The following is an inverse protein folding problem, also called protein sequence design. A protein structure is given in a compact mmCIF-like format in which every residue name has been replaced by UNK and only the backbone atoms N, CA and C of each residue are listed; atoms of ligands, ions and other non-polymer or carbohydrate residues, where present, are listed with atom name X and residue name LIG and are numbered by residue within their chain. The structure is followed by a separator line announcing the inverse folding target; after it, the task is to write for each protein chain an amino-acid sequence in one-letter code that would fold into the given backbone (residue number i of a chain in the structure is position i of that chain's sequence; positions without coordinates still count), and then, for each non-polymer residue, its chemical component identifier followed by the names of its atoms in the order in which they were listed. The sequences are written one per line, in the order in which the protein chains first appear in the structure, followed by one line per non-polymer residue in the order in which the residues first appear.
data_IF_881008427936
#
_entry.id   IF_881008427936
#
_cell.length_a   1.000
_cell.length_b   1.000
_cell.length_c   1.000
_cell.angle_alpha   90.00
_cell.angle_beta   90.00
_cell.angle_gamma   90.00
#
_symmetry.space_group_name_H-M   'P 1'
#
loop_
_entity.id
_entity.type
_entity.pdbx_description
1 polymer ?
#
# COMPACT_ATOMS: atom_id res chain seq x y z
N UNK A 1 25.05 6.19 -8.71
CA UNK A 1 26.87 5.75 -8.58
C UNK A 1 26.60 5.10 -7.45
N UNK A 2 26.21 3.45 -7.02
CA UNK A 2 26.93 2.85 -5.84
C UNK A 2 26.22 1.46 -6.18
N UNK A 3 27.40 0.90 -5.98
CA UNK A 3 27.91 -0.56 -5.41
C UNK A 3 26.90 -1.69 -5.93
N UNK A 4 27.39 -2.46 -7.46
CA UNK A 4 26.95 -3.78 -7.15
C UNK A 4 27.33 -4.32 -6.48
N UNK A 5 26.96 -5.21 -5.41
CA UNK A 5 27.45 -5.96 -4.51
C UNK A 5 26.95 -7.70 -5.32
N UNK A 6 27.76 -8.32 -5.74
CA UNK A 6 27.90 -9.44 -6.41
C UNK A 6 28.45 -10.54 -5.11
N UNK A 7 27.12 -10.64 -4.81
CA UNK A 7 27.28 -12.13 -3.81
C UNK A 7 25.63 -12.73 -4.94
N UNK A 8 25.81 -14.08 -5.77
CA UNK A 8 24.88 -14.83 -7.00
C UNK A 8 23.59 -15.23 -6.20
N UNK A 9 23.00 -14.31 -5.17
CA UNK A 9 21.69 -14.65 -4.67
C UNK A 9 20.50 -13.83 -5.56
N UNK A 10 19.95 -14.53 -6.22
CA UNK A 10 18.45 -14.34 -6.75
C UNK A 10 18.22 -12.70 -6.30
N UNK A 11 18.24 -11.92 -7.03
CA UNK A 11 17.70 -10.13 -6.44
C UNK A 11 16.29 -10.49 -6.19
N UNK A 12 15.32 -11.63 -6.71
CA UNK A 12 14.02 -11.35 -6.50
C UNK A 12 13.42 -12.55 -4.88
N UNK A 13 12.96 -12.27 -4.57
CA UNK A 13 12.84 -12.65 -3.07
C UNK A 13 11.85 -14.39 -3.10
N UNK A 14 11.53 -15.15 -2.38
CA UNK A 14 11.10 -16.09 -2.31
C UNK A 14 9.75 -15.93 -3.31
N UNK A 15 9.18 -16.84 -3.82
CA UNK A 15 7.71 -17.32 -4.65
C UNK A 15 6.74 -17.13 -3.49
N UNK A 16 5.90 -16.08 -3.43
CA UNK A 16 4.90 -15.80 -2.69
C UNK A 16 3.75 -16.86 -2.90
N UNK A 17 3.08 -17.13 -4.31
CA UNK A 17 1.79 -18.24 -4.71
C UNK A 17 1.84 -17.82 -6.21
N UNK A 18 0.68 -18.24 -6.45
CA UNK A 18 0.30 -18.42 -7.81
C UNK A 18 -0.87 -17.28 -8.53
N UNK A 19 -1.99 -16.56 -7.22
CA UNK A 19 -2.66 -15.73 -7.89
C UNK A 19 -2.66 -14.88 -6.77
N UNK A 20 -2.09 -13.36 -6.91
CA UNK A 20 -1.35 -12.34 -5.79
C UNK A 20 -2.94 -11.35 -6.20
N UNK A 21 -3.37 -10.75 -5.13
CA UNK A 21 -4.55 -10.18 -5.51
C UNK A 21 -3.71 -8.96 -4.29
N UNK A 22 -3.92 -7.72 -5.07
CA UNK A 22 -3.62 -6.32 -5.00
C UNK A 22 -4.08 -5.75 -5.09
N UNK A 23 -4.55 -4.45 -3.59
CA UNK A 23 -4.78 -3.06 -3.11
C UNK A 23 -3.81 -2.26 -2.76
N UNK A 24 -4.36 -1.08 -3.00
CA UNK A 24 -3.30 0.09 -2.50
C UNK A 24 -4.34 1.16 -2.90
N UNK A 25 -3.81 2.41 -1.57
CA UNK A 25 -4.26 3.57 -1.88
C UNK A 25 -5.84 3.51 -0.68
N UNK A 26 -5.72 3.02 0.25
CA UNK A 26 -7.29 3.29 1.10
C UNK A 26 -7.71 3.96 2.09
N UNK A 27 -6.78 4.95 2.59
CA UNK A 27 -6.77 5.78 3.29
C UNK A 27 -7.79 5.80 4.08
N UNK A 28 -7.74 5.06 4.70
CA UNK A 28 -8.41 4.61 5.99
C UNK A 28 -8.33 5.72 7.39
N UNK A 29 -9.10 6.54 7.92
CA UNK A 29 -8.84 7.34 8.86
C UNK A 29 -9.49 8.57 8.50
N UNK A 30 -8.62 8.83 6.61
CA UNK A 30 -10.15 10.05 6.07
C UNK A 30 -10.90 9.66 5.00
N UNK A 31 -11.11 8.65 4.77
CA UNK A 31 -12.25 8.12 3.53
C UNK A 31 -12.93 7.53 4.82
N UNK A 32 -14.49 7.60 4.06
CA UNK A 32 -15.83 7.78 4.63
C UNK A 32 -15.74 6.03 5.08
N UNK A 33 -16.33 5.88 6.31
CA UNK A 33 -16.63 4.80 7.19
C UNK A 33 -16.77 3.46 5.91
N UNK A 34 -17.71 3.75 5.50
CA UNK A 34 -18.28 2.41 4.39
C UNK A 34 -16.64 1.97 3.91
N UNK A 35 -16.14 2.59 3.43
CA UNK A 35 -14.29 2.18 2.55
C UNK A 35 -14.00 1.21 3.58
N UNK A 36 -13.74 1.00 4.95
CA UNK A 36 -13.23 0.74 5.74
C UNK A 36 -13.48 -0.54 6.31
N UNK A 37 -15.34 -0.44 6.05
CA UNK A 37 -16.28 -1.69 5.93
C UNK A 37 -16.07 -2.47 4.83
N UNK A 38 -16.51 -1.95 3.44
CA UNK A 38 -16.18 -2.98 2.63
C UNK A 38 -14.77 -2.98 1.85
N UNK A 39 -13.83 -2.80 3.22
CA UNK A 39 -12.20 -2.85 3.11
C UNK A 39 -12.12 -4.58 4.10
N UNK A 40 -13.16 -4.88 4.85
CA UNK A 40 -12.96 -5.75 5.95
C UNK A 40 -13.61 -7.14 5.33
N UNK A 41 -14.99 -6.52 4.49
CA UNK A 41 -15.55 -7.61 3.86
C UNK A 41 -14.48 -8.40 2.40
N UNK A 42 -13.26 -7.08 1.80
CA UNK A 42 -12.81 -7.53 0.95
C UNK A 42 -11.51 -8.46 1.70
N UNK A 43 -11.13 -7.95 2.53
CA UNK A 43 -9.89 -9.02 3.11
C UNK A 43 -10.43 -10.30 3.75
N UNK A 44 -12.07 -10.59 4.06
CA UNK A 44 -12.42 -11.79 4.27
C UNK A 44 -12.72 -12.57 2.65
N UNK A 45 -12.98 -11.73 2.29
CA UNK A 45 -13.65 -12.36 0.74
C UNK A 45 -11.46 -13.39 -0.18
N UNK A 46 -10.74 -12.36 -0.18
CA UNK A 46 -9.12 -12.62 -0.38
C UNK A 46 -9.00 -14.20 -0.87
N UNK A 47 -9.02 -14.52 0.23
CA UNK A 47 -8.82 -16.15 0.31
C UNK A 47 -9.64 -16.69 -0.98
N UNK A 48 -10.62 -16.48 -1.39
CA UNK A 48 -11.36 -17.45 -2.39
C UNK A 48 -11.02 -16.38 -4.30
N UNK A 49 -10.41 -15.49 -4.09
CA UNK A 49 -9.79 -14.18 -5.02
C UNK A 49 -8.18 -14.98 -5.39
N UNK A 50 -7.60 -15.15 -4.70
CA UNK A 50 -6.12 -15.66 -4.82
C UNK A 50 -5.49 -16.04 -3.43
N UNK A 51 -4.22 -16.70 -3.34
CA UNK A 51 -3.71 -17.17 -2.64
C UNK A 51 -2.34 -16.89 -2.04
N UNK A 52 -2.14 -15.19 -2.08
CA UNK A 52 -1.52 -14.03 -1.95
C UNK A 52 -1.73 -12.69 -1.85
N UNK A 53 -1.61 -12.16 -1.09
CA UNK A 53 -2.27 -10.39 -1.15
C UNK A 53 -0.97 -9.71 -1.19
N UNK A 54 -1.21 -8.25 -1.57
CA UNK A 54 -0.23 -6.92 -1.87
C UNK A 54 -0.72 -6.23 -1.27
N UNK A 55 -0.60 -5.62 -0.23
CA UNK A 55 -0.66 -4.33 0.15
C UNK A 55 -0.03 -3.08 -0.44
N UNK A 56 -0.09 -2.59 -1.04
CA UNK A 56 0.57 -1.68 -2.26
C UNK A 56 0.92 -0.38 -1.56
N UNK A 57 1.00 0.12 -0.03
CA UNK A 57 1.12 1.25 0.61
C UNK A 57 -0.31 2.07 0.73
N UNK A 58 -0.25 2.80 1.59
CA UNK A 58 -1.44 4.27 1.67
C UNK A 58 -2.36 3.66 1.90
N UNK A 59 -2.31 2.35 2.66
CA UNK A 59 -3.38 1.50 3.76
C UNK A 59 -4.11 2.50 4.78
N UNK A 60 -3.64 3.56 5.14
CA UNK A 60 -4.00 4.32 6.58
C UNK A 60 -3.29 5.50 5.77
N UNK A 61 -4.18 6.47 5.92
CA UNK A 61 -4.09 8.19 6.06
C UNK A 61 -2.71 8.31 6.99
N UNK A 62 -2.85 7.80 7.92
CA UNK A 62 -2.12 7.94 8.77
C UNK A 62 -1.48 6.88 9.69
N UNK A 63 -0.73 5.90 10.07
CA UNK A 63 -0.48 5.49 11.01
C UNK A 63 0.96 5.36 11.99
N UNK A 64 0.77 5.53 12.82
CA UNK A 64 1.92 5.16 13.78
C UNK A 64 1.65 4.47 15.36
N UNK A 65 2.81 3.89 15.73
CA UNK A 65 2.35 3.04 16.79
C UNK A 65 4.02 3.26 17.81
N UNK A 66 3.31 3.22 19.17
CA UNK A 66 3.92 3.32 20.46
C UNK A 66 4.22 2.34 20.50
N UNK A 67 5.29 2.22 21.91
CA UNK A 67 5.58 0.53 22.34
C UNK A 67 5.23 0.34 22.78
N UNK A 68 3.42 0.86 23.42
CA UNK A 68 2.58 0.12 24.20
C UNK A 68 0.93 0.97 24.00
N UNK A 69 1.12 1.05 22.87
CA UNK A 69 -0.13 2.10 22.25
C UNK A 69 -0.57 1.81 20.88
N UNK A 70 -1.53 1.83 20.06
CA UNK A 70 -1.62 1.32 18.84
C UNK A 70 -3.32 2.14 18.28
N UNK A 71 -3.12 2.96 17.13
CA UNK A 71 -4.08 4.07 16.84
C UNK A 71 -5.46 3.08 16.83
N UNK A 72 -6.74 3.59 17.20
CA UNK A 72 -8.11 3.25 17.33
C UNK A 72 -8.41 2.59 15.96
N UNK A 73 -8.68 3.96 15.15
CA UNK A 73 -8.41 3.94 13.81
C UNK A 73 -7.84 2.81 13.28
N UNK A 74 -8.33 2.57 12.02
CA UNK A 74 -7.64 1.08 11.76
C UNK A 74 -7.75 -0.27 12.20
N UNK A 75 -7.69 -0.17 13.43
CA UNK A 75 -7.58 -1.46 14.06
C UNK A 75 -8.52 -2.67 13.74
N UNK A 76 -9.06 -2.39 13.34
CA UNK A 76 -10.61 -3.34 12.96
C UNK A 76 -9.62 -4.20 11.71
N UNK A 77 -8.73 -3.34 10.78
CA UNK A 77 -8.20 -3.48 9.21
C UNK A 77 -6.84 -4.36 9.66
N UNK A 78 -6.03 -3.87 10.61
CA UNK A 78 -4.88 -4.32 11.25
C UNK A 78 -5.18 -5.72 11.39
N UNK A 79 -6.31 -5.95 12.59
CA UNK A 79 -6.50 -7.49 13.47
C UNK A 79 -7.13 -8.52 11.77
N UNK A 80 -7.67 -8.05 11.11
CA UNK A 80 -8.19 -8.54 9.67
C UNK A 80 -7.14 -9.05 9.12
N UNK A 81 -6.44 -8.02 9.11
CA UNK A 81 -4.42 -8.95 7.82
C UNK A 81 -4.02 -9.60 9.32
N UNK A 82 -4.06 -9.57 10.33
CA UNK A 82 -3.53 -10.72 11.22
C UNK A 82 -4.15 -11.88 11.01
N UNK A 83 -5.50 -11.97 11.03
CA UNK A 83 -5.99 -13.36 10.85
C UNK A 83 -5.60 -13.69 9.57
N UNK A 84 -5.28 -12.96 8.19
CA UNK A 84 -5.77 -13.68 7.42
C UNK A 84 -4.37 -14.31 6.43
N UNK A 85 -3.60 -13.71 7.43
CA UNK A 85 -1.55 -13.63 7.55
C UNK A 85 -1.64 -15.37 7.67
N UNK A 86 -2.98 -15.73 8.67
CA UNK A 86 -2.37 -17.48 9.53
C UNK A 86 -2.85 -18.24 7.89
N UNK A 87 -3.40 -17.79 6.94
CA UNK A 87 -4.23 -18.22 5.79
C UNK A 87 -3.45 -18.44 4.55
N UNK A 88 -3.10 -17.22 3.97
CA UNK A 88 -2.34 -16.81 2.67
C UNK A 88 -1.10 -15.63 3.48
N UNK A 89 0.07 -15.77 2.67
CA UNK A 89 1.59 -14.62 2.85
C UNK A 89 0.88 -13.46 2.44
N UNK A 90 1.08 -12.59 2.87
CA UNK A 90 1.15 -11.18 3.02
C UNK A 90 2.43 -10.46 2.58
N UNK A 91 2.61 -9.57 1.77
CA UNK A 91 3.63 -8.46 1.94
C UNK A 91 2.70 -6.73 2.07
N UNK A 92 3.07 -6.18 2.22
CA UNK A 92 3.09 -4.81 2.59
C UNK A 92 4.21 -3.63 1.97
N UNK A 93 3.88 -2.98 1.32
CA UNK A 93 4.88 -2.19 0.33
C UNK A 93 4.31 -0.52 1.69
N UNK A 94 5.69 -0.51 2.26
CA UNK A 94 5.36 1.17 2.96
C UNK A 94 4.52 1.92 1.81
N UNK A 95 3.75 2.87 2.33
CA UNK A 95 3.59 4.32 0.95
C UNK A 95 3.87 5.46 2.04
N UNK A 96 3.60 6.68 1.24
CA UNK A 96 4.41 7.92 2.34
C UNK A 96 3.03 8.00 3.22
N UNK A 97 1.99 8.06 3.70
CA UNK A 97 1.59 7.65 4.94
C UNK A 97 1.39 6.98 6.18
N UNK A 98 1.99 5.78 5.40
CA UNK A 98 1.86 4.47 6.63
C UNK A 98 3.69 3.89 6.41
N UNK A 99 4.64 3.92 5.98
CA UNK A 99 5.81 3.67 5.91
C UNK A 99 6.98 3.73 7.43
N UNK A 100 5.98 4.16 8.25
CA UNK A 100 7.07 4.38 9.64
C UNK A 100 7.07 3.46 10.58
N UNK A 101 6.27 2.11 10.87
CA UNK A 101 5.96 1.12 11.48
C UNK A 101 5.93 -0.20 11.36
N UNK A 102 7.54 -0.75 10.65
CA UNK A 102 7.58 -2.01 9.92
C UNK A 102 7.62 -2.98 10.77
N UNK A 103 8.47 -2.51 12.33
CA UNK A 103 7.92 -3.03 13.71
C UNK A 103 6.80 -4.14 13.68
N UNK A 104 5.68 -2.77 14.14
CA UNK A 104 4.35 -3.25 14.25
C UNK A 104 3.60 -4.50 13.20
N UNK A 105 4.23 -3.99 11.79
CA UNK A 105 4.20 -4.74 10.97
C UNK A 105 4.31 -6.52 10.40
N UNK A 106 5.76 -6.18 11.16
CA UNK A 106 6.47 -7.49 11.08
C UNK A 106 6.63 -8.43 12.25
N UNK A 107 6.72 -7.64 13.66
CA UNK A 107 6.77 -8.59 14.61
C UNK A 107 5.21 -9.07 15.66
N UNK A 108 4.39 -7.67 15.62
CA UNK A 108 3.02 -7.97 16.11
C UNK A 108 2.21 -8.66 15.66
N UNK A 109 2.07 -8.46 13.73
CA UNK A 109 1.38 -9.15 12.98
C UNK A 109 1.81 -10.04 11.66
N UNK A 110 3.49 -10.14 12.22
CA UNK A 110 4.09 -10.86 11.22
C UNK A 110 4.11 -11.05 9.93
N UNK A 111 3.54 -9.72 9.43
CA UNK A 111 3.04 -9.71 7.97
C UNK A 111 5.13 -9.53 7.18
N UNK A 112 5.35 -9.54 5.89
CA UNK A 112 6.25 -9.14 5.31
C UNK A 112 5.77 -7.45 4.93
N UNK A 113 7.02 -6.83 5.35
CA UNK A 113 6.75 -5.27 5.12
C UNK A 113 8.10 -4.81 4.56
N UNK A 114 8.15 -4.22 3.66
CA UNK A 114 9.24 -3.44 2.74
C UNK A 114 8.60 -2.25 2.68
N UNK A 115 9.75 -1.35 3.26
CA UNK A 115 9.43 0.38 3.40
C UNK A 115 9.27 0.93 2.23
N UNK A 116 9.99 0.31 1.39
CA UNK A 116 10.42 1.32 -0.02
C UNK A 116 9.89 0.29 -1.20
N UNK A 117 10.07 -0.67 -1.22
CA UNK A 117 9.92 -1.98 -2.27
C UNK A 117 9.97 -3.23 -2.17
N UNK A 118 9.40 -4.03 -2.42
CA UNK A 118 9.09 -5.73 -2.42
C UNK A 118 9.76 -6.10 -3.87
N UNK A 119 10.58 -7.05 -4.11
CA UNK A 119 10.76 -8.12 -5.21
C UNK A 119 10.24 -9.57 -4.71
N UNK A 120 9.71 -10.57 -5.47
CA UNK A 120 9.31 -11.75 -5.01
C UNK A 120 8.34 -12.03 -6.02
N UNK A 121 8.35 -13.44 -5.89
CA UNK A 121 7.95 -14.45 -7.39
C UNK A 121 6.51 -14.57 -7.18
N UNK A 122 5.65 -14.57 -8.17
CA UNK A 122 4.53 -15.10 -8.20
C UNK A 122 3.77 -15.93 -9.71
N UNK A 123 3.27 -16.82 -9.52
CA UNK A 123 3.15 -18.07 -10.69
C UNK A 123 3.93 -17.85 -11.52
N UNK A 124 5.54 -18.03 -11.21
CA UNK A 124 6.88 -17.72 -12.13
C UNK A 124 6.67 -16.67 -12.94
N UNK A 125 6.39 -15.55 -12.30
CA UNK A 125 6.65 -13.94 -12.76
C UNK A 125 7.24 -13.54 -11.66
N UNK A 126 8.06 -13.05 -12.11
CA UNK A 126 8.97 -12.28 -11.23
C UNK A 126 8.31 -10.66 -11.27
N UNK A 127 8.11 -10.28 -9.82
CA UNK A 127 7.48 -9.20 -9.59
C UNK A 127 8.16 -7.98 -9.03
N UNK A 128 7.97 -6.69 -9.25
CA UNK A 128 8.53 -5.64 -8.25
C UNK A 128 7.33 -4.86 -8.21
N UNK A 129 7.19 -4.47 -6.73
CA UNK A 129 6.50 -3.62 -5.95
C UNK A 129 6.73 -2.29 -5.76
N UNK A 130 6.39 -1.42 -6.07
CA UNK A 130 6.76 0.07 -5.11
C UNK A 130 5.33 0.88 -5.07
N UNK A 131 5.31 1.66 -3.89
CA UNK A 131 4.68 2.30 -4.04
C UNK A 131 4.92 3.34 -4.37
N UNK A 132 5.56 4.55 -5.01
CA UNK A 132 5.84 5.38 -6.09
C UNK A 132 5.61 6.63 -5.61
N UNK A 133 5.62 7.01 -4.54
CA UNK A 133 5.89 8.60 -4.27
C UNK A 133 6.81 9.35 -4.85
N UNK A 134 8.16 8.54 -4.65
CA UNK A 134 9.08 9.56 -4.72
C UNK A 134 9.31 9.47 -6.47
N UNK A 135 8.88 8.85 -7.30
CA UNK A 135 8.40 9.50 -8.58
C UNK A 135 7.54 10.30 -9.45
N UNK A 136 6.57 10.61 -8.43
CA UNK A 136 5.84 11.19 -8.55
C UNK A 136 5.89 12.80 -8.36
N UNK A 137 6.85 12.89 -7.66
CA UNK A 137 7.00 14.04 -7.09
C UNK A 137 8.48 14.86 -7.33
N UNK A 138 8.00 16.09 -8.62
CA UNK A 138 9.47 16.69 -9.45
C UNK A 138 10.11 17.94 -8.49
N UNK A 139 9.53 18.46 -7.19
CA UNK A 139 10.71 19.46 -6.73
C UNK A 139 10.59 19.02 -5.31
N UNK A 140 12.02 19.25 -5.37
CA UNK A 140 13.57 19.22 -4.19
C UNK A 140 12.55 19.42 -3.23
N UNK A 141 12.42 20.76 -2.96
CA UNK A 141 11.72 21.08 -1.44
C UNK A 141 10.43 20.11 -1.07
N UNK A 142 9.56 19.90 -1.93
CA UNK A 142 8.71 18.80 -1.13
C UNK A 142 9.69 17.19 -1.08
N UNK A 143 10.74 16.67 -1.84
CA UNK A 143 11.35 15.47 -1.56
C UNK A 143 12.16 15.97 -0.20
N UNK A 144 12.97 17.11 -0.16
CA UNK A 144 12.90 17.29 1.29
C UNK A 144 12.36 17.01 1.82
N UNK A 145 11.25 17.68 2.21
CA UNK A 145 10.28 17.64 3.43
C UNK A 145 9.74 16.19 3.38
N UNK A 146 9.89 15.52 2.59
CA UNK A 146 9.13 14.27 2.54
C UNK A 146 10.55 13.24 3.26
N UNK A 147 11.73 13.62 3.25
CA UNK A 147 12.62 13.17 3.13
C UNK A 147 13.08 13.41 5.01
N UNK A 148 12.90 14.66 5.57
CA UNK A 148 12.88 15.08 6.92
C UNK A 148 11.63 14.45 7.48
N UNK A 149 10.66 14.07 7.08
CA UNK A 149 9.19 13.73 7.73
C UNK A 149 9.73 12.12 8.18
N UNK A 150 9.87 11.30 6.64
CA UNK A 150 10.55 10.12 6.51
C UNK A 150 12.01 9.86 7.62
N UNK A 151 12.48 10.34 8.11
CA UNK A 151 13.35 9.95 8.50
C UNK A 151 13.31 9.67 9.98
N UNK A 152 14.49 8.79 10.78
CA UNK A 152 14.23 7.90 11.25
C UNK A 152 13.81 8.45 12.94
N UNK A 153 14.91 9.68 12.52
CA UNK A 153 15.13 10.74 13.77
C UNK A 153 13.56 11.59 14.05
N UNK A 154 12.83 12.25 13.04
CA UNK A 154 11.58 12.43 13.19
C UNK A 154 10.46 11.54 13.99
N UNK A 155 10.19 10.18 13.60
CA UNK A 155 9.78 9.15 14.50
C UNK A 155 9.93 8.61 15.69
N UNK A 156 11.70 9.21 15.89
CA UNK A 156 11.99 8.52 17.16
C UNK A 156 11.34 9.93 18.42
N UNK A 157 11.74 11.34 17.86
CA UNK A 157 11.28 12.15 18.47
C UNK A 157 9.68 12.29 18.55
N UNK A 158 9.15 12.18 17.37
CA UNK A 158 7.47 12.20 17.82
C UNK A 158 7.30 11.01 18.82
N UNK A 159 7.81 9.58 18.96
CA UNK A 159 7.70 8.99 19.74
C UNK A 159 7.55 9.59 21.52
N UNK A 160 8.27 10.22 21.74
CA UNK A 160 8.49 11.10 22.52
C UNK A 160 6.96 11.99 23.36
N UNK A 161 6.68 12.03 22.14
CA UNK A 161 4.84 13.05 22.55
C UNK A 161 3.97 11.58 23.20
N UNK A 162 2.86 12.50 24.28
CA UNK A 162 1.97 11.60 24.35
C UNK A 162 0.93 10.95 22.58
N UNK A 163 0.46 10.01 23.13
CA UNK A 163 -0.24 9.44 22.31
C UNK A 163 -1.12 10.02 21.54
N UNK A 164 -1.94 10.92 22.42
CA UNK A 164 -3.49 11.46 22.21
C UNK A 164 -2.61 13.17 21.42
N UNK A 165 -1.66 13.61 21.96
CA UNK A 165 -1.18 14.82 21.52
C UNK A 165 -0.71 14.86 20.05
N UNK A 166 0.17 13.54 20.07
CA UNK A 166 0.95 13.20 18.48
C UNK A 166 -0.27 13.29 17.79
N UNK A 167 -1.41 12.26 17.70
CA UNK A 167 -2.63 12.18 16.93
C UNK A 167 -3.03 13.32 16.72
N UNK A 168 -3.55 14.15 17.58
CA UNK A 168 -4.26 15.61 17.43
C UNK A 168 -3.53 16.32 16.83
N UNK A 169 -1.99 16.35 17.05
CA UNK A 169 -0.97 17.14 15.91
C UNK A 169 -1.07 16.65 14.59
N UNK A 170 -0.97 15.39 14.35
CA UNK A 170 -1.11 15.27 12.60
C UNK A 170 -2.28 15.47 12.27
N UNK A 171 -3.56 15.50 12.95
CA UNK A 171 -4.85 15.65 12.51
C UNK A 171 -4.88 17.36 12.30
N UNK A 172 -4.23 17.99 12.88
CA UNK A 172 -4.16 19.81 12.74
C UNK A 172 -3.01 20.05 11.81
N UNK A 173 -2.25 19.23 11.31
CA UNK A 173 -1.00 19.50 10.62
C UNK A 173 -1.52 18.84 8.93
N UNK A 174 -2.36 17.63 9.11
CA UNK A 174 -2.62 16.80 8.19
C UNK A 174 -3.51 17.94 7.01
N UNK A 175 -4.31 18.99 6.88
CA UNK A 175 -4.84 19.78 6.25
C UNK A 175 -3.71 20.72 5.56
N UNK A 176 -3.05 20.67 6.14
CA UNK A 176 -1.66 21.58 5.52
C UNK A 176 -0.49 21.13 5.05
N UNK A 177 -0.26 19.62 5.34
CA UNK A 177 1.21 18.72 4.60
C UNK A 177 0.41 18.23 3.58
N UNK A 178 -1.23 17.89 3.30
CA UNK A 178 -1.93 17.11 2.26
C UNK A 178 -2.40 18.13 0.94
N UNK A 179 -2.17 18.50 0.22
CA UNK A 179 -2.63 18.78 -0.90
C UNK A 179 -4.05 18.25 -1.39
N UNK A 180 -5.06 18.76 -0.22
CA UNK A 180 -6.68 18.63 -0.61
C UNK A 180 -7.14 18.79 -2.14
N UNK A 181 -6.38 19.92 -2.35
CA UNK A 181 -7.04 20.23 -3.96
C UNK A 181 -6.61 19.31 -4.94
N UNK A 182 -6.54 17.80 -5.13
CA UNK A 182 -6.00 17.20 -6.38
C UNK A 182 -6.19 17.83 -7.76
N UNK A 183 -5.19 18.49 -8.18
CA UNK A 183 -5.08 18.65 -9.46
C UNK A 183 -4.88 17.96 -10.45
N UNK A 184 -6.17 17.27 -11.08
CA UNK A 184 -5.81 16.01 -11.49
C UNK A 184 -5.45 15.93 -12.83
N UNK A 185 -4.78 16.90 -13.24
CA UNK A 185 -3.88 17.24 -14.47
C UNK A 185 -2.53 16.94 -13.30
N UNK A 186 -2.22 17.35 -12.29
CA UNK A 186 -0.50 16.70 -11.73
C UNK A 186 -0.98 15.41 -11.21
N UNK A 187 -1.93 14.80 -10.86
CA UNK A 187 -2.17 13.63 -10.88
C UNK A 187 -1.56 12.67 -12.07
N UNK A 188 -2.51 12.89 -13.54
CA UNK A 188 -2.40 12.39 -14.86
C UNK A 188 -1.01 12.57 -14.90
N UNK A 189 -0.24 13.33 -14.62
CA UNK A 189 1.50 13.77 -15.28
C UNK A 189 2.03 12.98 -14.37
N UNK A 190 2.06 13.08 -13.02
CA UNK A 190 2.52 11.83 -11.94
C UNK A 190 2.25 10.64 -12.27
N UNK A 191 0.92 9.96 -12.62
CA UNK A 191 0.53 8.86 -13.13
C UNK A 191 1.43 8.36 -14.97
N UNK A 192 1.49 9.56 -15.73
CA UNK A 192 2.25 8.96 -16.71
C UNK A 192 3.92 9.03 -16.57
N UNK A 193 4.40 9.73 -15.84
CA UNK A 193 5.71 9.44 -15.32
C UNK A 193 6.00 8.12 -14.87
N UNK A 194 5.50 7.74 -13.74
CA UNK A 194 5.29 6.45 -13.21
C UNK A 194 5.60 5.21 -14.26
N UNK A 195 4.18 5.61 -15.16
CA UNK A 195 4.29 4.77 -16.16
C UNK A 195 5.55 4.68 -16.81
N UNK A 196 6.40 5.75 -17.17
CA UNK A 196 7.43 5.67 -18.28
C UNK A 196 8.35 5.21 -17.38
N UNK A 197 8.20 5.26 -15.80
CA UNK A 197 10.11 4.92 -15.45
C UNK A 197 9.78 3.23 -15.57
N UNK A 198 8.51 2.01 -14.83
CA UNK A 198 8.26 1.16 -15.15
C UNK A 198 8.08 0.86 -16.75
N UNK A 199 7.88 1.15 -17.78
CA UNK A 199 8.48 0.98 -18.99
C UNK A 199 9.83 0.74 -19.34
N UNK A 200 10.43 1.51 -18.90
CA UNK A 200 11.68 1.75 -18.73
C UNK A 200 12.68 0.35 -17.98
N UNK A 201 11.71 0.38 -16.88
CA UNK A 201 12.56 -0.85 -15.93
C UNK A 201 11.99 -2.13 -16.65
N UNK A 202 11.14 -2.03 -17.39
CA UNK A 202 10.36 -3.31 -17.72
C UNK A 202 11.47 -3.96 -19.36
N UNK A 203 11.86 -2.65 -19.78
CA UNK A 203 12.92 -2.85 -20.94
C UNK A 203 14.34 -3.33 -20.72
N UNK A 204 14.60 -2.73 -19.47
CA UNK A 204 15.93 -2.88 -18.98
C UNK A 204 16.68 -4.18 -18.58
N UNK A 205 15.65 -4.67 -17.38
CA UNK A 205 15.62 -5.60 -16.80
C UNK A 205 14.68 -7.16 -17.62
N UNK A 206 15.45 -7.71 -18.18
CA UNK A 206 14.76 -8.78 -19.06
C UNK A 206 13.94 -9.84 -18.27
N UNK A 207 14.31 -9.84 -17.21
CA UNK A 207 13.56 -10.90 -16.45
C UNK A 207 12.61 -10.21 -15.04
N UNK A 208 12.17 -9.38 -15.83
CA UNK A 208 11.16 -8.62 -14.68
C UNK A 208 9.89 -9.07 -15.48
N UNK A 209 8.54 -9.31 -14.86
CA UNK A 209 7.40 -9.86 -15.53
C UNK A 209 6.36 -8.68 -14.82
N UNK A 210 6.52 -8.55 -14.19
CA UNK A 210 5.35 -7.15 -13.54
C UNK A 210 5.96 -6.44 -11.97
N UNK A 211 5.54 -4.95 -13.08
CA UNK A 211 5.72 -3.73 -12.16
C UNK A 211 4.54 -3.26 -11.35
N UNK A 212 4.74 -3.13 -10.12
CA UNK A 212 3.40 -3.00 -9.50
C UNK A 212 3.53 -1.51 -8.70
N UNK A 213 2.80 -0.18 -8.97
CA UNK A 213 2.85 0.71 -8.89
C UNK A 213 0.93 1.19 -7.40
N UNK A 214 1.02 2.13 -6.70
CA UNK A 214 -0.05 3.06 -5.93
C UNK A 214 0.05 4.19 -6.52
N UNK A 215 0.03 5.20 -5.52
CA UNK A 215 -0.30 6.54 -5.15
C UNK A 215 -0.76 7.52 -6.27
N UNK A 216 -0.94 7.61 -7.08
CA UNK A 216 -1.47 7.89 -7.96
C UNK A 216 -2.92 8.17 -8.29
N UNK A 217 -3.52 7.05 -8.05
CA UNK A 217 -4.87 6.61 -7.47
C UNK A 217 -5.74 6.31 -8.77
N UNK A 218 -4.70 6.41 -10.11
CA UNK A 218 -4.82 6.36 -11.32
C UNK A 218 -4.99 4.50 -11.91
N UNK A 219 -6.19 4.45 -12.08
CA UNK A 219 -6.11 2.80 -12.87
C UNK A 219 -5.37 2.47 -14.23
N UNK A 220 -4.30 1.45 -14.01
CA UNK A 220 -3.46 1.35 -15.04
C UNK A 220 -3.00 0.18 -15.13
N UNK A 221 -3.03 -0.65 -16.41
CA UNK A 221 -2.91 -2.07 -16.92
C UNK A 221 -1.97 -1.37 -18.28
N UNK A 222 -0.88 -1.86 -18.55
CA UNK A 222 -0.15 -1.28 -19.65
C UNK A 222 0.92 -2.95 -19.69
N UNK A 223 1.15 -3.25 -21.01
CA UNK A 223 1.71 -4.10 -21.64
C UNK A 223 2.89 -3.62 -22.26
N UNK A 224 4.14 -3.04 -22.06
CA UNK A 224 4.82 -2.71 -23.22
C UNK A 224 6.11 -3.30 -23.80
N UNK A 225 5.29 -5.12 -23.83
CA UNK A 225 6.12 -6.05 -24.33
C UNK A 225 5.61 -7.22 -23.85
N UNK A 226 5.46 -8.33 -24.81
CA UNK A 226 4.73 -9.64 -24.53
C UNK A 226 5.29 -10.53 -23.23
N UNK A 227 4.37 -10.50 -22.27
CA UNK A 227 4.60 -10.70 -20.89
C UNK A 227 4.67 -9.99 -19.75
N UNK A 228 5.32 -8.92 -20.40
CA UNK A 228 5.67 -7.81 -18.93
C UNK A 228 4.79 -6.77 -19.05
N UNK A 229 4.32 -6.38 -18.06
CA UNK A 229 3.05 -6.06 -17.32
C UNK A 229 3.56 -4.49 -16.26
N UNK A 230 2.90 -3.49 -16.63
CA UNK A 230 2.80 -2.06 -15.58
C UNK A 230 1.56 -1.95 -15.07
N UNK A 231 1.27 -2.27 -13.50
CA UNK A 231 -0.17 -2.47 -13.07
C UNK A 231 -0.28 -1.38 -11.88
N UNK A 232 -1.04 -0.37 -12.02
CA UNK A 232 -1.09 0.25 -11.06
C UNK A 232 -2.82 -0.06 -10.64
N UNK A 233 -3.48 -0.16 -9.40
CA UNK A 233 -4.47 -1.15 -9.28
C UNK A 233 -5.69 0.46 -8.96
N UNK A 234 -5.61 1.64 -8.68
CA UNK A 234 -5.94 2.16 -8.12
C UNK A 234 -6.61 2.71 -7.09
N UNK A 235 -6.96 3.33 -6.87
CA UNK A 235 -7.33 3.63 -5.50
C UNK A 235 -8.18 2.78 -4.78
N UNK A 236 -8.06 2.26 -3.19
CA UNK A 236 -9.29 1.28 -3.20
C UNK A 236 -10.66 2.44 -2.45
N UNK A 237 -9.84 3.65 -1.69
CA UNK A 237 -11.13 4.64 -1.33
C UNK A 237 -12.07 5.32 -2.54
N UNK A 238 -12.03 5.18 -4.07
CA UNK A 238 -12.15 5.42 -4.87
C UNK A 238 -13.02 4.05 -6.33
N UNK A 239 -13.65 3.79 -5.64
CA UNK A 239 -14.37 2.80 -6.32
C UNK A 239 -14.02 1.37 -5.96
N UNK A 240 -13.60 1.11 -4.36
CA UNK A 240 -12.96 -0.33 -4.20
C UNK A 240 -12.31 -1.19 -4.93
N UNK A 241 -11.00 -0.05 -5.96
CA UNK A 241 -10.78 -1.20 -6.66
C UNK A 241 -9.49 -1.95 -6.37
N UNK A 242 -9.27 -3.08 -7.18
CA UNK A 242 -8.31 -4.04 -6.70
C UNK A 242 -7.68 -4.38 -8.27
N UNK A 243 -6.64 -5.61 -7.69
CA UNK A 243 -5.93 -6.42 -8.87
C UNK A 243 -5.64 -7.55 -8.71
N UNK A 244 -6.07 -8.37 -9.49
CA UNK A 244 -5.58 -9.89 -9.69
C UNK A 244 -4.41 -9.92 -11.25
N UNK A 245 -2.94 -10.44 -9.77
CA UNK A 245 -2.21 -10.79 -11.04
C UNK A 245 -1.98 -12.75 -11.13
N UNK A 246 -1.70 -13.36 -12.03
CA UNK A 246 -1.40 -14.83 -11.87
C UNK A 246 -0.11 -14.82 -13.31
N UNK A 247 0.06 -15.97 -13.37
CA UNK A 247 0.63 -16.35 -14.54
C UNK A 247 0.67 -15.66 -15.89
N UNK A 248 -0.77 -15.54 -16.24
CA UNK A 248 -0.90 -15.51 -17.62
C UNK A 248 -1.20 -14.07 -17.56
N UNK A 249 -0.83 -13.24 -16.80
CA UNK A 249 -1.18 -11.75 -16.85
C UNK A 249 -2.03 -11.02 -14.97
N UNK A 250 -2.09 -9.81 -15.67
CA UNK A 250 -2.99 -8.87 -14.90
C UNK A 250 -4.16 -8.74 -15.04
N UNK A 251 -4.76 -8.52 -14.09
CA UNK A 251 -6.52 -7.40 -14.81
C UNK A 251 -6.51 -6.97 -13.84
N UNK A 252 -7.48 -5.37 -14.01
CA UNK A 252 -7.80 -4.67 -12.68
C UNK A 252 -9.45 -5.03 -12.46
N UNK A 253 -9.86 -4.69 -11.07
CA UNK A 253 -11.17 -5.22 -10.81
C UNK A 253 -11.80 -4.08 -9.77
N UNK A 254 -12.92 -4.65 -9.82
CA UNK A 254 -13.37 -3.96 -8.29
C UNK A 254 -14.75 -4.73 -7.56
N UNK A 255 -14.43 -4.57 -6.35
CA UNK A 255 -15.12 -5.39 -5.43
C UNK A 255 -16.76 -4.49 -5.24
N UNK A 256 -17.76 -5.71 -5.69
CA UNK A 256 -18.47 -5.01 -5.30
C UNK A 256 -19.45 -6.18 -4.02
N UNK A 257 -19.32 -5.34 -3.14
CA UNK A 257 -20.21 -5.64 -1.75
C UNK A 257 -21.64 -6.26 -2.13
N UNK A 258 -21.13 -7.53 -1.19
CA UNK A 258 -22.27 -8.82 -0.97
C UNK A 258 -23.67 -7.72 -0.01
N UNK A 259 -24.74 -7.57 -1.22
CA UNK A 259 -25.66 -6.64 -0.67
C UNK A 259 -26.48 -7.46 0.60
N UNK A 260 -26.06 -8.51 1.29
CA UNK A 260 -26.53 -9.72 2.35
C UNK A 260 -26.50 -8.19 3.56
N UNK A 261 -27.79 -7.89 3.86
CA UNK A 261 -27.65 -7.13 4.90
C UNK A 261 -26.91 -7.71 6.46
N UNK A 262 -25.98 -6.77 6.93
CA UNK A 262 -25.63 -6.88 7.84
C UNK A 262 -26.28 -6.61 9.16
N UNK A 263 -26.41 -7.55 9.85
CA UNK A 263 -27.40 -6.74 11.15
C UNK A 263 -26.47 -5.40 11.41
N UNK A 264 -27.75 -4.57 12.10
CA UNK A 264 -27.30 -2.86 12.22
C UNK A 264 -26.28 -3.50 13.78
N UNK A 265 -25.53 -2.85 13.51
CA UNK A 265 -24.41 -3.03 14.82
C UNK A 265 -25.02 -2.13 15.97
N UNK A 266 -25.33 -2.97 17.06
CA UNK A 266 -25.18 -2.03 18.29
C UNK A 266 -24.74 -0.55 18.34
N UNK A 267 -25.71 -0.37 18.63
CA UNK A 267 -25.51 1.65 19.10
C UNK A 267 -24.08 2.04 19.93
N UNK A 268 -22.89 2.64 19.61
CA UNK A 268 -21.80 3.05 20.77
C UNK A 268 -22.58 3.15 21.63
N UNK A 269 -22.33 2.49 23.12
CA UNK A 269 -22.65 3.10 24.29
C UNK A 269 -22.14 4.03 24.82
N UNK A 270 -23.00 5.45 24.84
CA UNK A 270 -22.05 6.67 25.31
C UNK A 270 -21.17 6.77 26.69
N UNK A 271 -19.95 7.35 26.90
CA UNK A 271 -19.73 7.24 27.97
C UNK A 271 -20.10 7.94 28.83
N UNK A 272 -19.89 7.53 29.86
CA UNK A 272 -20.47 7.59 31.34
C UNK A 272 -19.56 8.66 31.85
#
# INVERSE_FOLDING_TARGET
MACCDTAGGSIFGPVLGHTLVVVSDAHLGVAPPAVEEALLEFLDAVPTLGDCLLVNGDLFDFWFTYSRAIPRRGFQVAAALARLRRRIPIVMVGGNHDRWDSYFWERDLGLRFERNRAAFEVGGRKVLAVHGDGLAEPRWQARLIHTLIQHPATAAVYRLLHPDLGFRLVELLSPMLGDHTIDEAKLLRAAARQREWAERLLADETSLGLVIMGHTHHPVLAEPSPGRQYLNPGAWFDGLRYAIATESGAELRTFARSTLTAPPRPSPVAPR
#
